data_IF_440464665747
#
_entry.id   IF_440464665747
#
_cell.length_a   1.000
_cell.length_b   1.000
_cell.length_c   1.000
_cell.angle_alpha   90.00
_cell.angle_beta   90.00
_cell.angle_gamma   90.00
#
_symmetry.space_group_name_H-M   'P 1'
#
loop_
_entity.id
_entity.type
_entity.pdbx_description
1 polymer ?
#
# COMPACT_ATOMS: atom_id res chain seq x y z
N UNK A 1 -9.97 -31.01 -13.04
CA UNK A 1 -9.12 -30.74 -14.02
C UNK A 1 -7.78 -31.13 -14.50
N UNK A 2 -7.51 -32.05 -13.50
CA UNK A 2 -5.77 -32.87 -13.60
C UNK A 2 -5.79 -32.63 -14.87
N UNK A 3 -4.73 -32.88 -15.55
CA UNK A 3 -4.04 -32.68 -17.14
C UNK A 3 -5.17 -32.45 -17.84
N UNK A 4 -6.13 -31.53 -17.58
CA UNK A 4 -7.12 -30.84 -18.44
C UNK A 4 -7.20 -29.13 -19.05
N UNK A 5 -7.39 -28.72 -20.07
CA UNK A 5 -7.39 -28.05 -20.72
C UNK A 5 -8.58 -27.13 -20.43
N UNK A 6 -8.67 -25.87 -19.88
CA UNK A 6 -9.79 -24.78 -19.62
C UNK A 6 -9.69 -23.50 -20.41
N UNK A 7 -10.95 -23.34 -20.95
CA UNK A 7 -11.17 -21.81 -21.36
C UNK A 7 -11.39 -20.70 -20.74
N UNK A 8 -10.61 -19.51 -20.60
CA UNK A 8 -11.00 -18.66 -19.26
C UNK A 8 -11.59 -17.47 -20.42
N UNK A 9 -12.40 -16.86 -19.96
CA UNK A 9 -13.00 -15.73 -20.96
C UNK A 9 -13.40 -14.43 -19.56
N UNK A 10 -12.98 -13.12 -20.01
CA UNK A 10 -12.92 -12.28 -18.93
C UNK A 10 -13.76 -10.93 -20.07
N UNK A 11 -14.58 -10.52 -19.63
CA UNK A 11 -15.26 -9.23 -20.36
C UNK A 11 -15.03 -7.87 -19.94
N UNK A 12 -14.89 -7.04 -20.64
CA UNK A 12 -14.57 -5.66 -20.05
C UNK A 12 -15.16 -4.96 -20.61
N UNK A 13 -15.19 -3.74 -19.86
CA UNK A 13 -16.66 -2.49 -20.66
C UNK A 13 -15.85 -1.07 -19.91
N UNK A 14 -15.31 -0.35 -20.68
CA UNK A 14 -14.67 0.75 -19.94
C UNK A 14 -15.75 2.15 -20.47
N UNK A 15 -15.92 2.95 -19.58
CA UNK A 15 -17.20 3.97 -19.56
C UNK A 15 -16.49 5.36 -19.64
N UNK A 16 -16.70 6.05 -20.62
CA UNK A 16 -16.29 7.89 -20.18
C UNK A 16 -17.23 8.01 -19.45
N UNK A 17 -17.39 8.66 -18.53
CA UNK A 17 -17.82 9.55 -17.70
C UNK A 17 -18.28 10.82 -18.49
N UNK A 18 -17.86 11.71 -19.12
CA UNK A 18 -17.60 13.30 -19.46
C UNK A 18 -18.40 13.16 -20.95
N UNK A 19 -18.14 12.01 -21.63
CA UNK A 19 -19.08 11.90 -22.78
C UNK A 19 -20.06 10.62 -23.13
N UNK A 20 -20.15 9.99 -22.22
CA UNK A 20 -20.98 8.74 -22.08
C UNK A 20 -20.82 7.63 -22.52
N UNK A 21 -19.22 7.79 -23.33
CA UNK A 21 -19.02 6.81 -24.57
C UNK A 21 -18.72 5.46 -23.62
N UNK A 22 -19.17 4.40 -24.31
CA UNK A 22 -18.73 2.96 -23.52
C UNK A 22 -18.31 2.33 -24.78
N UNK A 23 -17.25 1.57 -24.25
CA UNK A 23 -16.31 0.44 -25.27
C UNK A 23 -16.16 -0.87 -24.79
N UNK A 24 -16.46 -2.49 -25.78
CA UNK A 24 -16.27 -3.39 -24.68
C UNK A 24 -15.80 -4.36 -25.45
N UNK A 25 -15.09 -5.30 -24.62
CA UNK A 25 -14.19 -5.96 -24.97
C UNK A 25 -14.40 -7.67 -24.28
N UNK A 26 -13.79 -8.88 -24.65
CA UNK A 26 -13.57 -9.63 -24.27
C UNK A 26 -11.82 -10.51 -24.46
N UNK A 27 -11.04 -10.66 -23.18
CA UNK A 27 -10.00 -11.44 -23.48
C UNK A 27 -9.94 -12.84 -23.06
N UNK A 28 -9.45 -13.64 -24.18
CA UNK A 28 -9.89 -15.03 -23.93
C UNK A 28 -8.16 -15.27 -23.41
N UNK A 29 -8.05 -16.41 -22.66
CA UNK A 29 -6.68 -17.58 -22.33
C UNK A 29 -7.50 -18.84 -22.54
N UNK A 30 -6.44 -19.35 -22.98
CA UNK A 30 -6.10 -21.00 -22.94
C UNK A 30 -5.33 -21.57 -21.61
N UNK A 31 -6.23 -22.39 -20.24
CA UNK A 31 -4.92 -22.41 -19.24
C UNK A 31 -4.76 -24.09 -19.29
N UNK A 32 -3.68 -24.62 -19.45
CA UNK A 32 -3.27 -26.42 -19.38
C UNK A 32 -2.59 -26.24 -17.89
N UNK A 33 -3.49 -27.19 -17.07
CA UNK A 33 -3.38 -27.45 -16.19
C UNK A 33 -2.69 -28.96 -16.05
N UNK A 34 -1.75 -28.83 -15.04
CA UNK A 34 -0.47 -30.12 -14.68
C UNK A 34 -1.30 -31.43 -14.45
N UNK A 35 -0.48 -31.83 -14.28
CA UNK A 35 -0.61 -33.62 -13.12
C UNK A 35 -0.27 -32.95 -11.96
N UNK A 36 -1.49 -33.45 -10.71
CA UNK A 36 -1.57 -33.48 -9.47
C UNK A 36 -2.18 -34.50 -8.54
N UNK A 37 -2.00 -34.91 -7.76
CA UNK A 37 -3.18 -35.72 -7.01
C UNK A 37 -4.02 -35.30 -6.23
N UNK A 38 -4.94 -36.42 -5.59
CA UNK A 38 -6.02 -35.88 -4.52
C UNK A 38 -5.58 -34.91 -3.43
N UNK A 39 -4.41 -35.45 -3.22
CA UNK A 39 -3.86 -35.20 -1.78
C UNK A 39 -3.46 -33.16 -2.30
N UNK A 40 -3.12 -32.81 -3.49
CA UNK A 40 -2.78 -31.32 -3.61
C UNK A 40 -4.08 -30.89 -3.60
N UNK A 41 -4.81 -31.45 -3.80
CA UNK A 41 -6.60 -30.73 -4.26
C UNK A 41 -6.65 -30.82 -2.76
N UNK A 42 -6.99 -31.02 -1.53
CA UNK A 42 -7.13 -31.25 -0.47
C UNK A 42 -6.63 -29.97 -0.01
N UNK A 43 -5.19 -29.87 -0.05
CA UNK A 43 -4.40 -28.88 0.44
C UNK A 43 -4.45 -27.71 -0.14
N UNK A 44 -4.59 -27.70 -1.24
CA UNK A 44 -5.10 -26.51 -1.96
C UNK A 44 -6.48 -25.66 -2.03
N UNK A 45 -7.79 -26.59 -1.58
CA UNK A 45 -8.95 -26.08 -0.78
C UNK A 45 -8.80 -25.89 0.58
N UNK A 46 -7.82 -26.43 1.13
CA UNK A 46 -7.34 -26.01 2.92
C UNK A 46 -7.10 -24.67 2.74
N UNK A 47 -6.24 -24.51 1.92
CA UNK A 47 -6.07 -22.83 1.62
C UNK A 47 -6.87 -21.72 1.90
N UNK A 48 -8.35 -22.19 1.66
CA UNK A 48 -9.42 -20.93 1.09
C UNK A 48 -8.90 -20.22 -0.15
N UNK A 49 -7.93 -20.28 -0.67
CA UNK A 49 -7.60 -20.13 -1.75
C UNK A 49 -9.07 -19.95 -3.36
N UNK A 50 -8.93 -21.50 -3.45
CA UNK A 50 -9.54 -21.46 -4.35
C UNK A 50 -11.41 -21.61 -4.41
N UNK A 51 -11.54 -20.87 -3.06
CA UNK A 51 -13.14 -20.20 -2.78
C UNK A 51 -13.59 -19.21 -3.32
N UNK A 52 -12.48 -17.90 -3.12
CA UNK A 52 -12.77 -16.57 -3.13
C UNK A 52 -12.64 -16.47 -5.15
N UNK A 53 -12.80 -17.09 -5.56
CA UNK A 53 -11.67 -16.75 -7.17
C UNK A 53 -12.52 -17.49 -8.07
N UNK A 54 -12.90 -17.04 -9.49
CA UNK A 54 -13.57 -17.60 -10.58
C UNK A 54 -12.63 -18.45 -11.03
N UNK A 55 -13.46 -19.80 -11.46
CA UNK A 55 -12.63 -20.99 -11.98
C UNK A 55 -12.03 -21.94 -10.90
N UNK A 56 -11.92 -21.73 -9.24
CA UNK A 56 -11.50 -22.58 -8.62
C UNK A 56 -9.55 -22.34 -8.25
N UNK A 57 -9.57 -21.66 -9.61
CA UNK A 57 -7.70 -21.29 -9.21
C UNK A 57 -7.58 -19.78 -9.40
N UNK A 58 -6.26 -20.01 -8.95
CA UNK A 58 -5.48 -18.19 -8.93
C UNK A 58 -3.72 -18.36 -9.74
N UNK A 59 -3.72 -17.31 -11.10
CA UNK A 59 -2.30 -17.50 -11.35
C UNK A 59 -1.21 -17.10 -10.57
N UNK A 60 -1.78 -16.20 -9.74
CA UNK A 60 -0.82 -15.45 -9.11
C UNK A 60 -0.66 -15.59 -7.69
N UNK A 61 -1.13 -16.79 -7.23
CA UNK A 61 -1.49 -17.68 -5.97
C UNK A 61 -0.66 -19.40 -5.87
N UNK A 62 -1.35 -19.91 -4.78
CA UNK A 62 -0.89 -21.46 -4.82
C UNK A 62 -1.42 -22.44 -6.42
N UNK A 63 -2.38 -21.72 -6.55
CA UNK A 63 -2.77 -22.09 -7.89
C UNK A 63 -1.93 -22.07 -9.10
N UNK A 64 -0.96 -20.89 -8.98
CA UNK A 64 -0.20 -20.91 -10.19
C UNK A 64 0.87 -22.33 -10.38
N UNK A 65 1.50 -23.12 -9.19
CA UNK A 65 2.09 -23.97 -9.49
C UNK A 65 1.40 -25.39 -10.16
N UNK A 66 0.05 -25.39 -10.29
CA UNK A 66 -0.75 -26.49 -10.92
C UNK A 66 -0.87 -26.34 -12.24
N UNK A 67 -0.60 -25.23 -13.01
CA UNK A 67 -0.82 -24.57 -14.69
C UNK A 67 1.00 -24.91 -15.34
N UNK A 68 0.39 -25.66 -16.32
CA UNK A 68 1.96 -25.88 -17.32
C UNK A 68 2.08 -25.13 -18.09
N UNK A 69 0.82 -24.23 -18.39
CA UNK A 69 1.43 -23.57 -19.62
C UNK A 69 -0.17 -22.60 -20.07
N UNK A 70 0.30 -21.26 -20.77
CA UNK A 70 -1.25 -20.32 -21.03
C UNK A 70 -0.91 -20.19 -22.31
N UNK A 71 -2.03 -20.58 -23.47
CA UNK A 71 -1.88 -19.74 -24.51
C UNK A 71 -3.34 -18.31 -24.14
N UNK A 72 -2.89 -17.20 -24.61
CA UNK A 72 -3.42 -16.06 -25.31
C UNK A 72 -3.28 -14.77 -23.83
N UNK A 73 -4.20 -14.28 -22.98
CA UNK A 73 -3.95 -13.27 -22.60
C UNK A 73 -3.80 -13.70 -20.30
N UNK A 74 -2.54 -13.91 -20.41
CA UNK A 74 -2.43 -14.22 -18.89
C UNK A 74 -3.16 -13.26 -17.91
N UNK A 75 -3.24 -12.22 -17.86
CA UNK A 75 -3.54 -10.78 -17.28
C UNK A 75 -5.23 -10.73 -17.10
N UNK A 76 -5.62 -11.80 -18.34
CA UNK A 76 -7.18 -11.41 -18.24
C UNK A 76 -7.84 -13.15 -17.31
N UNK A 77 -7.06 -13.67 -17.13
CA UNK A 77 -7.10 -14.80 -15.70
C UNK A 77 -7.11 -14.08 -14.68
N UNK A 78 -6.16 -13.24 -14.19
CA UNK A 78 -6.25 -12.20 -13.17
C UNK A 78 -7.46 -11.57 -12.80
N UNK A 79 -7.85 -10.85 -14.05
CA UNK A 79 -9.78 -10.43 -14.06
C UNK A 79 -9.04 -8.99 -14.97
N UNK A 80 -8.09 -8.79 -15.11
CA UNK A 80 -8.04 -7.43 -16.04
C UNK A 80 -7.18 -7.17 -17.34
N UNK A 81 -7.10 -7.63 -18.09
CA UNK A 81 -6.56 -7.80 -19.65
C UNK A 81 -6.11 -6.80 -19.66
N UNK A 82 -4.66 -6.35 -19.07
CA UNK A 82 -3.82 -5.16 -19.55
C UNK A 82 -3.81 -4.83 -21.14
N UNK A 83 -3.42 -5.67 -21.94
CA UNK A 83 -3.78 -5.50 -23.68
C UNK A 83 -4.90 -5.16 -24.25
N UNK A 84 -5.57 -5.58 -23.53
CA UNK A 84 -6.87 -4.98 -23.88
C UNK A 84 -7.85 -3.72 -23.40
N UNK A 85 -7.40 -3.66 -21.82
CA UNK A 85 -7.79 -2.33 -21.30
C UNK A 85 -6.99 -1.41 -21.94
N UNK A 86 -5.83 -1.30 -22.33
CA UNK A 86 -5.14 -0.54 -23.06
C UNK A 86 -5.89 -0.17 -24.46
N UNK A 87 -6.55 -1.18 -25.75
CA UNK A 87 -7.07 -1.33 -26.64
C UNK A 87 -8.47 -0.52 -26.27
N UNK A 88 -9.16 -0.87 -25.84
CA UNK A 88 -10.29 -0.20 -25.27
C UNK A 88 -10.05 1.44 -24.85
N UNK A 89 -8.90 1.68 -23.83
CA UNK A 89 -8.90 2.84 -23.74
C UNK A 89 -8.36 3.69 -24.90
N UNK A 90 -7.79 3.66 -25.83
CA UNK A 90 -7.17 3.61 -27.44
C UNK A 90 -8.65 4.17 -27.65
N UNK A 91 -9.59 3.74 -28.36
CA UNK A 91 -11.09 3.45 -28.64
C UNK A 91 -11.82 4.78 -27.76
N UNK A 92 -11.37 4.84 -26.57
CA UNK A 92 -12.15 6.21 -25.66
C UNK A 92 -11.24 7.32 -26.13
N UNK A 93 -10.07 7.67 -26.88
CA UNK A 93 -9.42 8.71 -27.15
C UNK A 93 -8.13 8.38 -25.89
N UNK A 94 -8.02 7.82 -25.85
CA UNK A 94 -7.23 7.68 -24.35
C UNK A 94 -5.51 7.06 -24.39
N UNK A 95 -4.50 7.91 -24.35
CA UNK A 95 -3.49 7.67 -24.60
C UNK A 95 -2.97 6.82 -23.36
N UNK A 96 -2.74 5.68 -23.23
CA UNK A 96 -2.18 4.20 -22.24
C UNK A 96 -1.53 4.79 -21.67
N UNK A 97 -0.18 5.47 -22.04
CA UNK A 97 1.01 6.03 -21.70
C UNK A 97 0.81 7.41 -20.64
N UNK A 98 -0.56 8.03 -20.50
CA UNK A 98 -1.07 9.20 -20.34
C UNK A 98 -1.01 8.83 -19.03
N UNK A 99 -1.82 7.50 -18.71
CA UNK A 99 -2.19 7.01 -17.85
C UNK A 99 -1.04 6.52 -16.44
N UNK A 100 -0.15 6.88 -16.77
CA UNK A 100 1.23 6.45 -16.16
C UNK A 100 1.39 7.80 -14.84
N UNK A 101 1.58 7.57 -14.02
CA UNK A 101 2.34 8.62 -13.15
C UNK A 101 3.84 8.86 -12.95
N UNK A 102 3.76 9.10 -14.12
CA UNK A 102 5.53 8.80 -14.03
C UNK A 102 5.65 10.40 -15.01
N UNK A 103 6.61 11.32 -14.25
CA UNK A 103 7.19 12.83 -15.24
C UNK A 103 7.86 12.45 -16.49
N UNK A 104 7.10 12.79 -17.26
CA UNK A 104 7.80 12.98 -18.73
C UNK A 104 9.41 12.99 -18.83
N UNK A 105 9.91 13.56 -17.95
CA UNK A 105 11.57 14.45 -17.56
C UNK A 105 11.96 13.32 -17.19
N UNK A 106 11.01 11.67 -16.66
CA UNK A 106 12.04 10.85 -16.00
C UNK A 106 12.11 9.39 -17.17
N UNK A 107 11.55 9.89 -18.40
CA UNK A 107 11.25 8.74 -19.18
C UNK A 107 12.50 9.16 -20.23
N UNK A 108 13.34 10.23 -20.94
CA UNK A 108 14.47 10.49 -21.10
C UNK A 108 15.26 9.70 -21.31
N UNK A 109 15.84 9.01 -22.10
CA UNK A 109 17.51 7.96 -22.23
C UNK A 109 18.02 9.16 -22.18
N UNK A 110 19.01 9.07 -20.43
CA UNK A 110 20.06 9.25 -20.45
C UNK A 110 21.07 8.62 -20.96
N UNK A 111 21.50 9.19 -22.20
CA UNK A 111 22.67 8.26 -22.48
C UNK A 111 23.72 9.18 -22.06
N UNK A 112 24.76 8.68 -21.02
CA UNK A 112 26.09 7.88 -20.89
C UNK A 112 26.02 7.97 -19.35
N UNK A 113 27.06 6.46 -19.35
CA UNK A 113 27.61 5.98 -18.22
C UNK A 113 28.55 7.41 -17.53
N UNK A 114 28.25 7.51 -16.15
CA UNK A 114 29.21 7.53 -15.30
C UNK A 114 28.86 7.35 -14.07
N UNK A 115 29.49 6.45 -13.30
CA UNK A 115 28.95 5.65 -12.00
C UNK A 115 28.73 7.17 -10.83
N UNK A 116 27.48 6.78 -10.56
CA UNK A 116 27.29 7.31 -9.16
C UNK A 116 26.42 5.99 -8.66
N UNK A 117 27.17 5.58 -7.62
CA UNK A 117 26.21 4.76 -6.78
C UNK A 117 24.61 5.30 -5.88
N UNK A 118 23.94 5.71 -6.43
CA UNK A 118 22.70 5.97 -5.74
C UNK A 118 21.89 5.38 -6.82
N UNK A 119 22.11 3.91 -7.13
CA UNK A 119 20.50 2.91 -8.25
C UNK A 119 19.61 3.41 -7.31
N UNK A 120 18.60 4.39 -7.74
CA UNK A 120 16.88 4.16 -7.13
C UNK A 120 16.60 2.73 -6.27
N UNK A 121 16.43 2.96 -5.21
CA UNK A 121 15.75 1.03 -5.24
C UNK A 121 14.45 1.52 -5.71
N UNK A 122 14.53 0.37 -7.20
CA UNK A 122 13.30 0.47 -7.06
C UNK A 122 12.34 0.02 -6.36
N UNK A 123 11.11 -0.10 -6.04
CA UNK A 123 9.73 -0.62 -4.73
C UNK A 123 10.28 -2.17 -5.46
N UNK A 124 10.38 -2.86 -4.68
CA UNK A 124 9.74 -4.64 -4.60
C UNK A 124 8.98 -4.81 -5.89
N UNK A 125 8.86 -5.08 -6.75
CA UNK A 125 7.87 -5.90 -7.38
C UNK A 125 7.07 -6.79 -7.18
N UNK A 126 7.53 -7.94 -5.66
CA UNK A 126 6.62 -8.11 -4.94
C UNK A 126 6.54 -7.71 -3.74
N UNK A 127 4.85 -8.05 -3.05
CA UNK A 127 4.93 -7.68 -1.87
C UNK A 127 5.71 -8.94 -1.26
N UNK A 128 7.43 -8.71 -0.84
CA UNK A 128 7.88 -9.68 0.19
C UNK A 128 7.44 -9.23 1.69
N UNK A 129 7.33 -10.64 1.97
CA UNK A 129 6.62 -11.04 3.18
C UNK A 129 7.88 -10.41 4.03
N UNK A 130 7.46 -9.12 4.84
CA UNK A 130 8.77 -9.35 5.87
C UNK A 130 8.63 -10.38 7.05
N UNK A 131 9.55 -10.52 7.85
CA UNK A 131 9.61 -11.20 9.39
C UNK A 131 8.38 -9.89 9.73
N UNK A 132 7.87 -10.47 10.51
CA UNK A 132 6.63 -9.75 11.18
C UNK A 132 5.57 -9.54 10.55
N UNK A 133 5.37 -9.87 9.30
CA UNK A 133 4.22 -9.75 8.54
C UNK A 133 2.86 -10.88 8.93
N UNK A 134 1.79 -10.24 9.16
CA UNK A 134 0.72 -11.53 9.29
C UNK A 134 -0.63 -11.28 10.25
N UNK A 135 -1.18 -11.98 10.21
CA UNK A 135 -2.47 -11.47 10.97
C UNK A 135 -2.67 -12.20 12.61
N UNK A 136 -3.25 -11.47 13.15
CA UNK A 136 -2.98 -11.85 14.35
C UNK A 136 -5.00 -11.53 15.10
N UNK A 137 -5.14 -12.80 15.67
CA UNK A 137 -6.93 -12.63 15.87
C UNK A 137 -6.96 -11.95 17.57
N UNK A 138 -7.40 -11.29 17.43
CA UNK A 138 -7.14 -10.09 19.00
C UNK A 138 -8.25 -10.66 19.62
N UNK A 139 -8.29 -10.67 20.93
CA UNK A 139 -9.32 -10.71 22.13
C UNK A 139 -10.13 -9.34 21.71
N UNK A 140 -9.70 -8.16 21.16
CA UNK A 140 -11.22 -7.09 21.24
C UNK A 140 -11.91 -7.64 19.24
N UNK A 141 -11.82 -8.84 19.46
CA UNK A 141 -12.54 -9.40 18.36
C UNK A 141 -12.52 -9.11 16.57
N UNK A 142 -11.41 -8.13 16.88
CA UNK A 142 -10.80 -8.16 15.21
C UNK A 142 -9.39 -8.39 14.95
N UNK A 143 -8.98 -8.92 13.54
CA UNK A 143 -8.61 -9.21 13.14
C UNK A 143 -7.01 -7.99 13.02
N UNK A 144 -5.87 -8.02 13.62
CA UNK A 144 -4.71 -6.85 13.07
C UNK A 144 -3.42 -7.45 12.96
N UNK A 145 -3.14 -6.79 11.82
CA UNK A 145 -1.60 -6.60 11.04
C UNK A 145 -0.18 -6.59 11.32
N UNK A 146 0.16 -7.39 11.28
CA UNK A 146 1.72 -7.59 12.43
C UNK A 146 1.49 -8.35 12.84
N UNK A 147 2.45 -9.46 13.09
CA UNK A 147 2.70 -10.41 14.06
C UNK A 147 3.43 -10.24 15.40
N UNK A 148 4.07 -9.16 15.27
CA UNK A 148 5.04 -8.67 16.29
C UNK A 148 4.50 -7.19 16.77
N UNK A 149 2.92 -6.69 16.17
CA UNK A 149 2.72 -5.90 16.20
C UNK A 149 2.54 -4.35 14.95
N UNK A 150 2.39 -3.34 15.28
CA UNK A 150 2.30 -2.69 14.10
C UNK A 150 3.00 -1.19 14.69
N UNK A 151 3.35 -0.11 14.11
CA UNK A 151 3.79 1.27 14.54
C UNK A 151 3.75 2.13 13.34
N UNK A 152 3.66 3.28 13.53
CA UNK A 152 3.73 4.08 12.96
C UNK A 152 3.76 5.78 13.48
N UNK A 153 4.39 6.30 12.28
CA UNK A 153 4.72 7.50 12.72
C UNK A 153 3.51 8.61 12.35
N UNK A 154 3.58 10.05 13.71
CA UNK A 154 2.67 11.09 13.26
C UNK A 154 4.05 12.13 13.09
N UNK A 155 4.39 12.69 11.99
CA UNK A 155 5.30 14.12 12.21
C UNK A 155 4.60 15.30 12.30
N UNK A 156 5.01 15.66 12.60
CA UNK A 156 4.40 17.13 12.77
C UNK A 156 5.24 18.28 12.31
N UNK A 157 5.24 19.39 11.87
CA UNK A 157 5.88 20.93 11.62
C UNK A 157 5.20 22.03 12.51
N UNK A 158 6.23 22.31 13.52
CA UNK A 158 6.15 23.81 14.14
C UNK A 158 6.51 24.71 13.03
N UNK A 159 5.70 25.86 13.56
CA UNK A 159 5.98 27.32 13.24
C UNK A 159 6.97 27.94 14.00
N UNK A 160 8.23 28.40 13.60
CA UNK A 160 9.37 28.48 13.73
C UNK A 160 9.30 29.53 15.04
N UNK A 161 8.16 30.83 14.99
CA UNK A 161 7.96 31.95 15.44
C UNK A 161 7.34 31.59 17.07
N UNK A 162 6.35 30.61 16.56
CA UNK A 162 5.69 30.63 17.90
C UNK A 162 5.49 29.15 18.43
N UNK A 163 6.44 27.98 17.60
CA UNK A 163 6.52 26.58 18.10
C UNK A 163 5.20 26.21 18.39
N UNK A 164 4.27 26.62 17.77
CA UNK A 164 3.22 25.77 17.44
C UNK A 164 2.92 25.02 16.93
N UNK A 165 2.55 23.96 16.94
CA UNK A 165 2.07 22.39 15.65
C UNK A 165 1.15 22.89 14.59
N UNK A 166 1.39 23.57 13.85
CA UNK A 166 0.52 23.37 12.20
C UNK A 166 0.28 22.39 11.44
N UNK A 167 1.12 21.59 11.10
CA UNK A 167 0.64 20.73 9.87
C UNK A 167 1.15 19.14 10.39
N UNK A 168 0.55 18.32 10.38
CA UNK A 168 0.64 16.97 10.43
C UNK A 168 1.15 16.18 9.20
N UNK A 169 2.21 15.30 8.97
CA UNK A 169 1.96 14.02 7.83
C UNK A 169 1.09 12.87 7.58
N UNK A 170 0.02 13.54 6.80
CA UNK A 170 -1.31 11.89 6.66
C UNK A 170 -0.90 11.64 5.54
N UNK A 171 -0.88 10.05 5.37
CA UNK A 171 -1.18 9.28 3.93
C UNK A 171 -2.80 8.88 4.06
N UNK A 172 -3.03 9.15 2.44
CA UNK A 172 -3.85 8.60 1.90
C UNK A 172 -4.02 7.44 1.42
N UNK A 173 -4.49 6.43 2.17
CA UNK A 173 -4.54 4.72 1.55
C UNK A 173 -5.36 4.54 0.83
N UNK A 174 -4.41 3.69 -0.08
CA UNK A 174 -5.19 3.24 -1.30
C UNK A 174 -6.55 2.28 -1.24
N UNK A 175 -7.06 2.44 -2.18
CA UNK A 175 -8.50 2.07 -2.26
C UNK A 175 -9.15 0.49 -1.70
N UNK A 176 -8.02 -0.05 -2.41
CA UNK A 176 -7.81 -1.35 -1.73
C UNK A 176 -7.05 -2.30 -0.58
N UNK A 177 -6.45 -1.25 0.03
CA UNK A 177 -6.38 -1.66 1.05
C UNK A 177 -7.08 -1.87 2.40
N UNK A 178 -6.91 -2.03 3.77
CA UNK A 178 -7.74 -2.31 4.90
C UNK A 178 -8.40 -1.29 5.10
N UNK A 179 -9.59 -0.66 5.52
CA UNK A 179 -9.90 0.70 5.53
C UNK A 179 -9.85 1.97 4.65
N UNK A 180 -9.44 1.00 3.09
CA UNK A 180 -8.97 1.99 1.80
C UNK A 180 -9.95 3.20 1.83
N UNK A 181 -9.27 4.09 0.71
CA UNK A 181 -9.40 5.69 0.78
C UNK A 181 -9.93 6.80 2.19
N UNK A 182 -9.32 6.00 3.05
CA UNK A 182 -9.18 6.83 4.40
C UNK A 182 -7.94 7.26 4.76
N UNK A 183 -7.95 8.50 5.60
CA UNK A 183 -6.68 8.81 5.89
C UNK A 183 -5.93 8.72 7.19
N UNK A 184 -4.69 8.23 7.36
CA UNK A 184 -4.20 7.54 8.72
C UNK A 184 -2.72 7.95 8.54
N UNK A 185 -1.81 7.69 9.04
CA UNK A 185 -0.61 7.95 9.55
C UNK A 185 0.37 7.07 8.51
N UNK A 186 1.67 7.53 8.42
CA UNK A 186 2.61 6.33 7.25
C UNK A 186 3.07 5.52 8.72
N UNK A 187 2.63 4.16 8.90
CA UNK A 187 3.48 2.85 8.83
C UNK A 187 2.62 1.70 8.83
N UNK A 188 3.58 0.12 9.23
CA UNK A 188 3.50 -0.83 9.01
C UNK A 188 3.37 -1.98 10.33
N UNK A 189 3.75 -3.34 9.91
CA UNK A 189 4.56 -4.13 10.87
C UNK A 189 5.53 -3.63 11.37
N UNK A 190 5.73 -4.71 13.04
CA UNK A 190 6.84 -4.14 13.11
C UNK A 190 7.63 -5.72 12.91
N UNK A 191 9.02 -5.44 11.98
CA UNK A 191 9.73 -7.25 11.67
C UNK A 191 10.32 -7.50 13.61
N UNK A 192 10.86 -8.87 12.65
CA UNK A 192 11.34 -9.72 14.26
C UNK A 192 12.47 -8.87 14.31
N UNK A 193 12.73 -8.86 15.95
CA UNK A 193 14.25 -8.00 16.61
C UNK A 193 13.95 -6.85 16.67
N UNK A 194 13.08 -5.74 15.65
CA UNK A 194 13.20 -4.62 15.69
C UNK A 194 12.26 -3.81 16.62
N UNK A 195 12.74 -2.89 17.31
CA UNK A 195 11.43 -2.09 18.14
C UNK A 195 10.88 -1.27 17.20
N UNK A 196 9.38 -0.85 17.66
CA UNK A 196 8.34 -0.13 17.50
C UNK A 196 8.35 1.43 17.35
N UNK A 197 10.04 1.98 17.16
CA UNK A 197 10.20 2.95 16.58
C UNK A 197 11.12 2.56 15.70
N UNK A 198 12.49 1.89 15.68
CA UNK A 198 12.69 1.31 14.58
C UNK A 198 11.76 1.12 13.67
N UNK A 199 10.74 0.67 13.74
CA UNK A 199 9.34 -0.08 12.63
C UNK A 199 8.95 1.33 12.38
N UNK A 200 8.24 1.93 12.91
CA UNK A 200 8.10 3.04 12.34
C UNK A 200 8.62 4.02 11.71
N UNK A 201 10.23 4.25 11.95
CA UNK A 201 10.87 4.79 11.17
C UNK A 201 11.16 4.04 9.53
N UNK A 202 11.55 3.18 9.79
CA UNK A 202 11.87 2.17 8.55
C UNK A 202 10.17 2.20 7.12
N UNK A 203 8.81 1.97 7.96
CA UNK A 203 7.92 2.21 7.33
C UNK A 203 7.78 3.06 6.96
N UNK A 204 8.17 4.78 7.75
CA UNK A 204 7.89 6.10 7.02
C UNK A 204 8.63 6.52 6.39
N UNK A 205 9.91 5.91 6.06
CA UNK A 205 10.50 6.01 5.21
C UNK A 205 10.37 5.78 3.73
N UNK A 206 10.05 4.43 4.08
CA UNK A 206 9.70 3.10 2.80
C UNK A 206 8.29 3.82 2.05
N UNK A 207 7.43 4.04 2.81
CA UNK A 207 5.75 4.77 2.25
C UNK A 207 6.11 5.84 1.79
N UNK A 208 6.64 7.02 2.81
CA UNK A 208 6.39 8.48 2.58
C UNK A 208 7.55 8.88 2.74
N UNK A 209 8.89 8.29 2.47
CA UNK A 209 9.66 9.15 1.99
C UNK A 209 10.04 10.50 3.19
N UNK A 210 10.38 9.90 4.40
CA UNK A 210 10.40 10.65 5.60
C UNK A 210 11.87 10.24 6.13
N UNK A 211 12.93 10.62 6.05
CA UNK A 211 14.24 10.18 6.24
C UNK A 211 14.10 10.53 7.74
N UNK A 212 14.63 9.77 8.15
CA UNK A 212 14.89 9.46 10.27
C UNK A 212 16.04 10.55 10.10
N UNK A 213 16.60 10.72 9.69
CA UNK A 213 17.64 12.09 10.02
C UNK A 213 17.20 13.46 10.12
N UNK A 214 16.18 13.80 9.48
CA UNK A 214 15.47 14.58 8.90
C UNK A 214 14.20 15.09 10.22
N UNK A 215 14.54 14.15 11.12
CA UNK A 215 13.13 14.09 12.20
C UNK A 215 13.63 13.87 13.47
N UNK A 216 13.12 14.33 14.54
CA UNK A 216 13.00 14.29 15.94
C UNK A 216 12.15 13.45 16.49
N UNK A 217 12.16 12.11 16.77
CA UNK A 217 11.38 11.61 17.98
C UNK A 217 11.00 12.18 19.46
N UNK A 218 10.18 12.49 19.64
CA UNK A 218 9.84 13.00 20.89
C UNK A 218 9.03 12.27 21.75
N UNK A 219 8.15 11.08 21.17
CA UNK A 219 7.77 10.31 21.94
C UNK A 219 6.89 9.18 21.34
N UNK A 220 5.91 8.16 21.65
CA UNK A 220 5.30 7.00 21.56
C UNK A 220 3.98 7.16 22.32
N UNK A 221 3.36 6.57 21.79
CA UNK A 221 2.32 6.11 22.80
C UNK A 221 1.75 4.93 21.86
N UNK A 222 1.41 3.72 22.94
CA UNK A 222 1.70 2.28 22.86
C UNK A 222 -0.06 1.82 23.04
N UNK A 223 -0.80 1.61 22.34
CA UNK A 223 -2.18 1.01 22.35
C UNK A 223 -2.03 -0.38 22.61
N UNK A 224 -2.22 -1.11 23.61
CA UNK A 224 -2.24 -2.41 23.84
C UNK A 224 -3.73 -3.11 23.77
N UNK A 225 -3.87 -4.28 22.76
CA UNK A 225 -4.85 -5.47 22.89
C UNK A 225 -4.46 -6.69 23.20
N UNK A 226 -3.65 -6.59 24.11
CA UNK A 226 -3.07 -8.02 24.66
C UNK A 226 -2.01 -8.66 23.32
N UNK A 227 -2.54 -9.52 22.45
CA UNK A 227 -2.03 -10.43 21.90
C UNK A 227 -0.82 -9.43 20.74
N UNK A 228 -1.78 -8.11 20.86
CA UNK A 228 -1.37 -7.40 19.38
C UNK A 228 -0.90 -5.65 20.14
N UNK A 229 -0.04 -5.18 19.33
CA UNK A 229 -0.39 -3.72 19.97
C UNK A 229 0.03 -2.82 18.98
N UNK A 230 -0.48 -1.24 19.20
CA UNK A 230 -0.23 -0.72 17.46
C UNK A 230 0.81 0.93 18.70
N UNK A 231 2.03 1.07 18.04
CA UNK A 231 2.70 2.00 18.18
C UNK A 231 2.99 2.77 17.36
N UNK A 232 2.09 4.47 18.10
CA UNK A 232 2.21 5.60 17.30
C UNK A 232 3.40 6.30 17.82
N UNK A 233 4.27 6.80 17.06
CA UNK A 233 5.25 7.45 17.35
C UNK A 233 5.14 8.70 16.87
N UNK A 234 5.68 10.03 17.90
CA UNK A 234 5.39 10.91 17.82
C UNK A 234 6.83 11.89 17.22
N UNK A 235 6.68 12.81 15.96
CA UNK A 235 7.96 12.83 15.67
C UNK A 235 8.09 14.86 15.23
N UNK A 236 8.88 15.82 15.56
CA UNK A 236 9.08 16.74 14.57
C UNK A 236 9.95 17.27 13.53
N UNK A 237 9.35 17.69 12.53
CA UNK A 237 10.69 18.03 11.51
C UNK A 237 11.55 18.40 12.64
N UNK A 238 13.24 18.01 11.82
CA UNK A 238 14.14 19.29 12.55
C UNK A 238 14.69 20.88 12.01
N UNK A 239 14.74 21.54 12.96
CA UNK A 239 15.03 22.93 12.40
C UNK A 239 16.23 23.04 11.56
N UNK A 240 15.73 23.62 10.38
CA UNK A 240 16.97 23.84 9.40
C UNK A 240 16.82 22.27 8.40
N UNK A 241 16.05 21.51 8.49
CA UNK A 241 15.25 20.47 7.22
C UNK A 241 13.71 21.07 6.89
N UNK A 242 13.97 20.43 5.69
CA UNK A 242 12.48 20.16 5.01
C UNK A 242 12.24 18.89 4.35
N UNK A 243 10.62 18.32 5.43
CA UNK A 243 10.72 17.06 5.01
C UNK A 243 9.55 17.17 3.88
N UNK A 244 9.77 16.86 2.45
CA UNK A 244 8.84 16.62 1.30
C UNK A 244 8.28 15.00 1.72
N UNK A 245 7.31 14.86 1.97
CA UNK A 245 5.96 13.42 2.03
C UNK A 245 5.97 13.66 0.83
N UNK A 246 6.15 12.09 0.32
CA UNK A 246 6.21 11.28 -0.83
C UNK A 246 5.04 10.36 -0.80
N UNK A 247 4.41 9.59 -1.53
CA UNK A 247 3.76 8.27 -1.74
C UNK A 247 5.05 7.43 -2.69
N UNK A 248 5.57 6.71 -2.02
CA UNK A 248 6.38 5.72 -2.59
C UNK A 248 6.23 4.16 -3.15
N UNK A 249 4.94 3.98 -2.66
CA UNK A 249 4.41 2.71 -3.01
C UNK A 249 3.23 3.40 -3.88
N UNK A 250 2.72 1.38 -3.93
CA UNK A 250 0.88 1.68 -4.41
C UNK A 250 -0.01 1.46 -3.57
N UNK A 251 0.61 1.39 -1.99
CA UNK A 251 -0.84 1.20 -0.97
C UNK A 251 -0.97 2.90 -0.31
N UNK A 252 -0.68 3.31 -0.64
CA UNK A 252 -0.33 5.29 -0.80
C UNK A 252 -1.33 6.07 -2.26
N UNK A 253 -2.52 6.45 -1.91
CA UNK A 253 -2.83 7.36 -3.02
C UNK A 253 -2.63 8.86 -3.01
N UNK A 254 -2.01 9.42 -1.61
CA UNK A 254 -0.83 10.76 -1.46
C UNK A 254 -0.77 10.31 0.07
N UNK A 255 0.42 11.25 0.18
CA UNK A 255 1.29 11.64 1.86
C UNK A 255 1.66 12.56 1.16
N UNK A 256 0.98 13.73 2.13
CA UNK A 256 1.03 15.22 2.72
C UNK A 256 1.10 15.79 3.24
N UNK A 257 1.47 17.38 3.78
CA UNK A 257 0.92 18.09 4.71
C UNK A 257 -0.09 18.38 5.02
N UNK A 258 -1.30 18.16 5.59
CA UNK A 258 -1.94 18.45 6.07
C UNK A 258 -2.29 19.64 7.38
N UNK A 259 -2.81 20.49 7.24
CA UNK A 259 -2.96 21.60 7.87
C UNK A 259 -3.95 21.10 9.51
N UNK A 260 -3.02 20.81 11.01
CA UNK A 260 -3.51 20.30 12.08
C UNK A 260 -4.85 20.03 12.04
N UNK A 261 -6.10 21.67 12.16
CA UNK A 261 -6.91 21.71 11.90
C UNK A 261 -8.22 21.63 11.25
N UNK A 262 -7.67 20.78 9.65
CA UNK A 262 -8.08 19.97 8.66
C UNK A 262 -8.13 19.06 8.35
N UNK A 263 -7.39 18.25 9.67
CA UNK A 263 -7.51 16.51 9.91
C UNK A 263 -9.03 15.95 10.26
N UNK A 264 -9.46 16.36 11.10
CA UNK A 264 -11.23 16.06 11.39
C UNK A 264 -12.19 16.18 10.46
N UNK A 265 -11.51 16.88 9.11
CA UNK A 265 -12.83 16.97 8.43
C UNK A 265 -12.25 15.98 7.21
N UNK A 266 -11.20 15.43 7.19
CA UNK A 266 -10.37 14.09 6.49
C UNK A 266 -11.84 12.52 6.78
N UNK A 267 -11.60 12.04 5.73
CA UNK A 267 -12.02 10.28 6.25
C UNK A 267 -11.20 9.99 6.92
N UNK A 268 -11.24 9.85 8.21
CA UNK A 268 -10.32 8.91 8.56
C UNK A 268 -10.54 7.70 8.91
N UNK A 269 -9.16 6.54 8.78
CA UNK A 269 -8.87 5.60 9.62
C UNK A 269 -9.84 5.34 10.91
N UNK A 270 -10.62 4.46 11.15
CA UNK A 270 -11.36 4.26 12.52
C UNK A 270 -10.63 4.72 13.85
N UNK A 271 -9.04 3.77 14.09
CA UNK A 271 -8.00 4.13 15.27
C UNK A 271 -7.92 5.43 15.23
N UNK A 272 -7.57 6.38 14.04
CA UNK A 272 -7.14 7.53 14.20
C UNK A 272 -8.54 8.64 14.73
N UNK A 273 -9.57 8.60 13.47
CA UNK A 273 -10.85 8.84 13.99
C UNK A 273 -11.12 8.76 15.63
N UNK A 274 -10.66 8.01 15.92
CA UNK A 274 -10.93 8.06 17.80
C UNK A 274 -10.28 8.52 18.79
N UNK A 275 -8.79 8.44 18.33
CA UNK A 275 -7.25 8.97 18.83
C UNK A 275 -6.89 10.16 18.59
N UNK A 276 -7.95 10.67 17.41
CA UNK A 276 -7.21 12.73 17.02
C UNK A 276 -6.93 13.28 18.04
N UNK A 277 -7.99 13.63 18.99
CA UNK A 277 -7.85 14.66 19.86
C UNK A 277 -7.02 14.84 20.80
N UNK A 278 -6.67 13.09 21.34
CA UNK A 278 -5.45 12.74 21.81
C UNK A 278 -4.21 13.11 21.35
N UNK A 279 -3.78 12.74 20.27
CA UNK A 279 -2.82 12.94 19.91
C UNK A 279 -2.42 14.04 19.46
N UNK A 280 -3.34 15.33 19.19
CA UNK A 280 -3.51 16.76 18.98
C UNK A 280 -2.97 17.43 19.99
N UNK A 281 -3.68 16.98 21.37
CA UNK A 281 -3.48 17.16 22.69
C UNK A 281 -1.81 17.09 23.20
N UNK A 282 -1.23 15.71 22.48
CA UNK A 282 -0.35 14.96 22.93
C UNK A 282 0.61 16.20 21.73
N UNK A 283 0.87 16.05 20.69
CA UNK A 283 1.69 17.09 20.34
C UNK A 283 1.88 18.46 20.79
N UNK A 284 0.87 19.60 21.32
CA UNK A 284 1.00 20.93 21.55
C UNK A 284 2.00 20.56 22.86
N UNK A 285 1.56 19.52 23.99
CA UNK A 285 2.04 19.15 25.18
C UNK A 285 3.87 18.89 24.53
N UNK A 286 4.13 18.27 23.43
CA UNK A 286 5.33 17.69 22.99
C UNK A 286 5.97 19.44 22.56
N UNK A 287 5.65 19.83 21.80
CA UNK A 287 5.57 21.15 21.46
C UNK A 287 6.40 22.21 22.53
N UNK A 288 5.61 22.18 23.55
CA UNK A 288 5.55 23.33 24.31
C UNK A 288 7.15 23.08 25.78
N UNK A 289 7.33 21.54 25.44
CA UNK A 289 7.76 20.89 26.12
C UNK A 289 9.59 20.75 25.68
N UNK A 290 9.67 21.51 24.50
CA UNK A 290 11.14 21.70 23.37
C UNK A 290 10.82 23.39 23.54
N UNK A 291 10.28 23.85 23.80
CA UNK A 291 10.52 25.66 24.17
C UNK A 291 10.96 25.94 24.88
#
# INVERSE_FOLDING_TARGET
MIGATGDLWTGHCLLDFATGRTVRGASHAKVHFGEFTDDDIERYIATGEPLEVAGSFTLEGFGGAFIDSIEGDPHGIIGLSLPLARHLAGELGVKWTDLWNVDRGELAPESKASGNQHAGILPPVENVHQPGDGWVDCACGRKHWGTNGASGILLARRDAASGQVTHVVMQHRAAWSAEGGTWGIPGGATADGESPIEGALRESYEEANITPEDIEVVGSYREDHGPWAYTTVFAFEKSGYTVEPKANDDESMEVCWVPIADVPNRKLLTAMKTDWSRFAARLDELAAAQG
#
